data_IF_518313479591
#
_entry.id   IF_518313479591
#
_cell.length_a   1.000
_cell.length_b   1.000
_cell.length_c   1.000
_cell.angle_alpha   90.00
_cell.angle_beta   90.00
_cell.angle_gamma   90.00
#
_symmetry.space_group_name_H-M   'P 1'
#
loop_
_entity.id
_entity.type
_entity.pdbx_description
1 polymer ?
#
# COMPACT_ATOMS: atom_id res chain seq x y z
N UNK A 1 -0.23 -6.05 -0.97
CA UNK A 1 -0.41 -5.28 0.31
C UNK A 1 0.44 -3.95 -0.19
N UNK A 2 1.72 -4.60 -0.54
CA UNK A 2 3.14 -3.46 -1.13
C UNK A 2 2.60 -2.83 -2.23
N UNK A 3 1.75 -3.21 -3.11
CA UNK A 3 1.59 -2.07 -4.18
C UNK A 3 0.76 -1.27 -3.42
N UNK A 4 0.38 -0.72 -2.71
CA UNK A 4 -0.20 0.66 -1.92
C UNK A 4 -0.10 0.43 -0.59
N UNK A 5 -1.39 -0.31 0.39
CA UNK A 5 -0.64 -0.01 1.93
C UNK A 5 0.36 -0.09 2.31
N UNK A 6 1.15 -0.79 1.82
CA UNK A 6 2.94 -0.37 2.53
C UNK A 6 2.93 1.02 1.82
N UNK A 7 2.62 1.22 0.77
CA UNK A 7 3.43 2.72 0.25
C UNK A 7 2.62 3.60 0.97
N UNK A 8 1.54 3.46 1.58
CA UNK A 8 0.75 4.56 1.46
C UNK A 8 0.91 4.82 3.08
N UNK A 9 1.08 3.34 4.23
CA UNK A 9 1.61 3.68 5.21
C UNK A 9 3.44 3.90 5.56
N UNK A 10 3.73 3.84 4.80
CA UNK A 10 4.90 4.66 4.85
C UNK A 10 5.15 5.74 4.15
N UNK A 11 4.22 6.15 3.78
CA UNK A 11 3.98 7.38 3.28
C UNK A 11 3.29 8.74 4.65
N UNK A 12 3.11 7.98 5.58
CA UNK A 12 2.53 8.62 6.83
C UNK A 12 3.40 8.51 8.06
N UNK A 13 4.73 7.56 7.92
CA UNK A 13 5.60 7.80 8.83
C UNK A 13 6.80 8.67 8.37
N UNK A 14 6.85 8.62 6.89
CA UNK A 14 8.46 8.90 6.41
C UNK A 14 8.90 10.12 7.06
N UNK A 15 9.79 10.26 7.05
CA UNK A 15 10.97 11.68 8.18
C UNK A 15 10.51 11.59 9.29
N UNK A 16 10.03 10.19 9.98
CA UNK A 16 9.76 10.21 11.54
C UNK A 16 10.84 9.17 12.11
N UNK A 17 11.57 10.10 13.18
CA UNK A 17 12.67 8.87 13.89
C UNK A 17 12.19 8.50 14.97
N UNK A 18 12.20 6.85 15.06
CA UNK A 18 11.44 6.57 15.89
C UNK A 18 12.72 6.11 16.72
N UNK A 19 12.25 6.24 18.56
CA UNK A 19 13.15 6.01 19.37
C UNK A 19 13.65 4.32 19.64
N UNK A 20 12.21 3.92 19.59
CA UNK A 20 12.19 2.20 19.62
C UNK A 20 11.63 1.99 18.61
N UNK A 21 11.73 0.31 17.98
CA UNK A 21 10.73 -0.49 17.11
C UNK A 21 9.29 -0.41 17.96
N UNK A 22 8.97 -0.65 19.47
CA UNK A 22 7.69 -0.20 19.67
C UNK A 22 6.82 1.03 19.29
N UNK A 23 7.72 2.39 19.46
CA UNK A 23 7.19 3.72 19.06
C UNK A 23 6.97 3.45 17.23
N UNK A 24 7.46 2.94 16.58
CA UNK A 24 7.27 2.15 15.14
C UNK A 24 5.97 1.70 14.92
N UNK A 25 5.88 0.83 16.14
CA UNK A 25 4.58 -0.07 16.05
C UNK A 25 3.61 0.30 16.23
N UNK A 26 3.90 1.22 17.32
CA UNK A 26 2.35 2.68 17.92
C UNK A 26 1.97 3.36 16.24
N UNK A 27 2.91 3.68 16.04
CA UNK A 27 2.87 5.11 14.81
C UNK A 27 2.25 4.43 13.96
N UNK A 28 2.68 3.23 13.52
CA UNK A 28 1.97 2.16 12.35
C UNK A 28 0.61 1.48 12.74
N UNK A 29 0.39 1.52 14.10
CA UNK A 29 -1.10 0.98 13.92
C UNK A 29 -1.84 2.24 14.16
N UNK A 30 -1.64 3.54 14.42
CA UNK A 30 -2.91 4.89 14.27
C UNK A 30 -2.59 5.26 12.63
N UNK A 31 -1.00 5.01 11.91
CA UNK A 31 -1.24 5.10 10.78
C UNK A 31 -2.20 4.20 9.96
N UNK A 32 -2.41 3.04 10.38
CA UNK A 32 -3.60 1.87 9.81
C UNK A 32 -5.07 2.42 10.15
N UNK A 33 -5.16 2.95 11.79
CA UNK A 33 -6.29 2.67 12.33
C UNK A 33 -6.81 4.23 11.63
N UNK A 34 -6.39 5.40 11.38
CA UNK A 34 -6.58 6.15 10.24
C UNK A 34 -6.72 6.11 8.97
N UNK A 35 -6.88 4.54 8.56
CA UNK A 35 -6.93 4.71 7.17
C UNK A 35 -8.60 4.73 6.27
N UNK A 36 -8.61 5.24 5.15
CA UNK A 36 -9.78 5.70 4.58
C UNK A 36 -10.52 4.21 3.70
N UNK A 37 -11.21 3.52 3.97
CA UNK A 37 -12.01 2.65 3.86
C UNK A 37 -12.42 2.68 2.43
N UNK A 38 -12.72 4.03 2.12
CA UNK A 38 -12.74 4.26 0.77
C UNK A 38 -11.68 3.53 0.02
N UNK A 39 -9.89 4.08 0.12
CA UNK A 39 -8.89 3.64 -0.09
C UNK A 39 -9.13 2.55 0.04
N UNK A 40 -8.65 1.55 0.93
CA UNK A 40 -9.09 0.09 1.17
C UNK A 40 -9.30 -0.85 0.00
N UNK A 41 -11.23 -0.28 -0.35
CA UNK A 41 -12.38 -0.43 -1.62
C UNK A 41 -11.58 -0.06 -2.61
N UNK A 42 -11.15 1.05 -2.87
CA UNK A 42 -10.54 1.21 -4.13
C UNK A 42 -9.29 0.34 -4.02
N UNK A 43 -7.86 -0.02 -3.42
CA UNK A 43 -6.82 -0.80 -3.59
C UNK A 43 -7.87 -2.20 -4.02
N UNK A 44 -8.79 -2.30 -3.30
CA UNK A 44 -9.00 -4.19 -3.89
C UNK A 44 -9.47 -4.12 -5.18
N UNK A 45 -10.38 -3.07 -5.51
CA UNK A 45 -11.15 -2.98 -6.79
C UNK A 45 -10.24 -2.92 -8.00
N UNK A 46 -8.75 -2.34 -7.90
CA UNK A 46 -7.52 -2.13 -8.75
C UNK A 46 -7.25 -3.92 -9.11
N UNK A 47 -7.54 -4.66 -8.21
CA UNK A 47 -6.52 -5.96 -8.22
C UNK A 47 -6.86 -6.73 -9.74
N UNK A 48 -8.29 -6.53 -10.21
CA UNK A 48 -8.71 -7.37 -11.72
C UNK A 48 -8.38 -6.50 -12.76
N UNK A 49 -8.28 -5.40 -12.04
CA UNK A 49 -7.59 -4.28 -13.11
C UNK A 49 -5.71 -4.96 -13.83
N UNK A 50 -5.29 -4.81 -12.15
CA UNK A 50 -3.80 -5.37 -12.26
C UNK A 50 -3.32 -6.70 -12.95
N UNK A 51 -4.61 -8.00 -12.55
CA UNK A 51 -4.46 -9.13 -13.18
C UNK A 51 -4.76 -8.99 -14.92
N UNK A 52 -5.30 -8.73 -14.56
CA UNK A 52 -5.35 -8.17 -16.62
C UNK A 52 -4.26 -7.41 -17.22
N UNK A 53 -3.62 -6.60 -16.65
CA UNK A 53 -2.14 -5.88 -17.25
C UNK A 53 -1.50 -6.91 -16.67
N UNK A 54 -1.27 -7.99 -16.01
CA UNK A 54 0.01 -9.09 -15.78
C UNK A 54 -0.38 -10.08 -17.01
N UNK A 55 -1.62 -10.35 -17.18
CA UNK A 55 -1.91 -11.55 -18.30
C UNK A 55 -2.07 -10.72 -19.57
N UNK A 56 -1.66 -9.38 -20.28
CA UNK A 56 -1.17 -8.87 -21.20
C UNK A 56 0.03 -9.13 -21.31
N UNK A 57 0.98 -8.82 -19.91
CA UNK A 57 2.27 -8.92 -19.91
C UNK A 57 3.41 -10.35 -19.80
N UNK A 58 2.06 -11.27 -19.80
CA UNK A 58 2.80 -12.45 -19.86
C UNK A 58 3.59 -12.82 -18.52
N UNK A 59 3.02 -12.24 -17.66
CA UNK A 59 3.63 -12.26 -15.89
C UNK A 59 5.07 -11.20 -15.92
N UNK A 60 5.62 -10.97 -17.26
CA UNK A 60 6.33 -10.05 -16.68
C UNK A 60 6.20 -8.41 -16.18
N UNK A 61 7.22 -7.47 -15.13
CA UNK A 61 6.28 -6.24 -15.20
C UNK A 61 5.54 -5.68 -15.68
N UNK A 62 4.57 -5.11 -15.04
CA UNK A 62 2.73 -4.23 -15.49
C UNK A 62 2.58 -2.85 -15.05
N UNK A 63 3.32 -2.27 -14.35
CA UNK A 63 3.27 -1.34 -13.51
C UNK A 63 2.98 0.04 -14.75
N UNK A 64 4.17 0.04 -15.84
CA UNK A 64 3.72 0.76 -16.69
C UNK A 64 2.76 0.45 -17.72
N UNK A 65 1.63 -0.47 -17.45
CA UNK A 65 0.82 -0.66 -18.41
C UNK A 65 -0.70 -0.50 -17.50
N UNK A 66 -0.74 -0.22 -16.44
CA UNK A 66 -1.89 0.42 -15.29
C UNK A 66 -2.53 1.64 -15.40
#
# INVERSE_FOLDING_TARGET
MDFSVWGMLEGKIAGKVFATVDDLKAALEVAWASSDDGYLRRTVNSVKKRLRACVKARGSNFEILL
#
